data_IF_161587866145
#
_entry.id   IF_161587866145
#
_cell.length_a   1.000
_cell.length_b   1.000
_cell.length_c   1.000
_cell.angle_alpha   90.00
_cell.angle_beta   90.00
_cell.angle_gamma   90.00
#
_symmetry.space_group_name_H-M   'P 1'
#
loop_
_entity.id
_entity.type
_entity.pdbx_description
1 polymer ?
#
# COMPACT_ATOMS: atom_id res chain seq x y z
N UNK A 1 -2.34 -10.44 20.51
CA UNK A 1 -1.75 -11.29 19.30
C UNK A 1 -1.86 -10.05 17.96
N UNK A 2 -0.88 -9.35 18.21
CA UNK A 2 -1.15 -8.37 16.38
C UNK A 2 -1.27 -9.96 15.31
N UNK A 3 -1.97 -10.33 14.68
CA UNK A 3 -2.02 -10.68 12.87
C UNK A 3 -0.90 -10.46 12.43
N UNK A 4 0.43 -11.23 12.10
CA UNK A 4 1.12 -10.57 11.23
C UNK A 4 0.67 -10.00 9.82
N UNK A 5 0.85 -8.88 9.24
CA UNK A 5 0.42 -8.70 7.58
C UNK A 5 0.39 -9.39 7.09
N UNK A 6 1.26 -10.65 6.39
CA UNK A 6 1.53 -11.92 5.95
C UNK A 6 0.13 -12.45 6.33
N UNK A 7 -0.70 -12.73 7.90
CA UNK A 7 -1.64 -13.32 7.77
C UNK A 7 -2.91 -12.93 7.41
N UNK A 8 -2.86 -11.24 7.25
CA UNK A 8 -4.12 -10.71 6.59
C UNK A 8 -4.24 -10.77 5.22
N UNK A 9 -3.37 -10.69 4.37
CA UNK A 9 -3.44 -10.46 2.69
C UNK A 9 -3.95 -12.06 2.47
N UNK A 10 -5.04 -12.31 1.50
CA UNK A 10 -5.57 -13.15 0.80
C UNK A 10 -5.70 -13.20 -0.38
N UNK A 11 -5.86 -13.93 -1.49
CA UNK A 11 -6.08 -14.04 -2.82
C UNK A 11 -6.96 -12.82 -3.44
N UNK A 12 -7.71 -12.38 -2.69
CA UNK A 12 -8.84 -11.15 -2.29
C UNK A 12 -8.45 -10.28 -2.85
N UNK A 13 -7.54 -9.81 -2.06
CA UNK A 13 -6.65 -8.30 -2.40
C UNK A 13 -6.04 -8.31 -3.56
N UNK A 14 -5.91 -7.30 -3.67
CA UNK A 14 -5.43 -6.32 -5.25
C UNK A 14 -4.20 -6.31 -4.85
N UNK A 15 -4.00 -5.52 -3.70
CA UNK A 15 -2.76 -4.96 -3.55
C UNK A 15 -3.22 -4.02 -2.23
N UNK A 16 -2.15 -3.29 -1.38
CA UNK A 16 -1.88 -2.32 -0.60
C UNK A 16 -1.89 -0.75 -0.89
N UNK A 17 -2.18 0.19 -0.17
CA UNK A 17 -1.95 1.51 -0.24
C UNK A 17 -1.56 1.44 1.34
N UNK A 18 -0.34 1.99 0.99
CA UNK A 18 0.84 2.29 3.02
C UNK A 18 0.38 3.77 2.81
N UNK A 19 0.35 4.52 3.93
CA UNK A 19 0.56 5.73 4.45
C UNK A 19 1.60 6.33 5.34
N UNK A 20 2.47 6.81 5.04
CA UNK A 20 3.03 6.81 6.60
C UNK A 20 3.39 7.87 6.84
N UNK A 21 4.24 8.46 7.52
CA UNK A 21 4.31 9.76 7.98
C UNK A 21 6.07 10.04 7.41
N UNK A 22 7.08 8.86 7.33
CA UNK A 22 8.46 8.51 7.57
C UNK A 22 8.81 8.24 5.98
N UNK A 23 9.35 8.19 4.96
CA UNK A 23 10.36 8.47 3.67
C UNK A 23 10.56 6.60 3.31
N UNK A 24 10.42 5.71 2.26
CA UNK A 24 10.66 4.38 2.62
C UNK A 24 12.17 4.55 2.69
N UNK A 25 12.98 5.49 2.50
CA UNK A 25 14.42 5.23 2.73
C UNK A 25 14.55 4.91 4.42
N UNK A 26 13.66 5.70 4.83
CA UNK A 26 13.74 5.78 6.65
C UNK A 26 12.81 4.38 7.02
N UNK A 27 13.17 3.44 6.35
CA UNK A 27 11.62 1.75 6.55
C UNK A 27 11.14 2.34 7.72
N UNK A 28 10.19 2.61 7.21
CA UNK A 28 8.89 2.91 8.12
C UNK A 28 7.86 1.62 8.91
N UNK A 29 7.73 2.12 9.72
CA UNK A 29 6.89 0.96 10.62
C UNK A 29 5.89 -0.09 9.42
N UNK A 30 6.41 -1.51 9.24
CA UNK A 30 5.64 -2.67 8.62
C UNK A 30 6.35 -2.72 7.38
N UNK A 31 7.48 -1.85 7.44
CA UNK A 31 8.75 -1.74 5.42
C UNK A 31 9.02 -3.46 6.04
N UNK A 32 9.34 -3.89 7.02
CA UNK A 32 9.93 -5.51 6.39
C UNK A 32 8.66 -6.39 5.96
N UNK A 33 7.76 -6.23 6.25
CA UNK A 33 6.61 -7.29 6.32
C UNK A 33 6.05 -6.79 4.95
N UNK A 34 5.87 -5.82 4.62
CA UNK A 34 5.30 -5.29 3.16
C UNK A 34 6.48 -5.24 1.84
N UNK A 35 8.10 -5.04 2.13
CA UNK A 35 8.68 -5.67 1.39
C UNK A 35 9.15 -7.44 1.17
N UNK A 36 8.97 -7.77 2.51
CA UNK A 36 8.67 -9.46 2.32
C UNK A 36 7.89 -9.54 1.77
N UNK A 37 6.62 -8.96 1.83
CA UNK A 37 5.12 -9.38 0.52
C UNK A 37 5.80 -9.49 -0.85
N UNK A 38 6.34 -7.97 -0.88
CA UNK A 38 6.39 -8.01 -2.18
C UNK A 38 8.40 -8.40 -2.68
N UNK A 39 8.82 -9.20 -2.35
CA UNK A 39 9.88 -9.90 -2.54
C UNK A 39 11.27 -9.38 -2.54
N UNK A 40 11.61 -8.03 -1.77
CA UNK A 40 12.30 -7.61 -1.60
C UNK A 40 12.69 -6.14 -2.52
N UNK A 41 11.54 -6.42 -3.10
CA UNK A 41 11.29 -5.30 -4.57
C UNK A 41 11.82 -3.77 -4.28
N UNK A 42 10.96 -3.44 -2.66
CA UNK A 42 11.17 -2.04 -2.43
C UNK A 42 12.41 -1.54 -1.83
N UNK A 43 13.13 -2.63 -1.23
CA UNK A 43 14.74 -2.51 -1.36
C UNK A 43 15.34 -2.63 -2.07
N UNK A 44 15.04 -3.39 -3.29
CA UNK A 44 15.60 -3.19 -4.67
C UNK A 44 15.83 -1.88 -5.51
N UNK A 45 14.37 -1.49 -4.95
CA UNK A 45 14.18 -0.11 -6.15
C UNK A 45 15.39 1.15 -5.09
N UNK A 46 14.80 1.27 -3.93
CA UNK A 46 15.52 2.01 -3.55
C UNK A 46 17.19 1.82 -3.82
N UNK A 47 17.76 0.90 -3.72
CA UNK A 47 19.33 0.95 -3.77
C UNK A 47 19.74 1.52 -5.47
N UNK A 48 18.68 0.97 -6.28
CA UNK A 48 18.28 1.71 -7.48
C UNK A 48 18.61 3.22 -7.46
N UNK A 49 17.55 3.82 -6.54
CA UNK A 49 17.13 4.96 -6.87
C UNK A 49 17.01 5.67 -5.61
N UNK A 50 18.10 6.28 -5.32
CA UNK A 50 18.44 7.46 -4.02
C UNK A 50 17.09 8.25 -3.68
N UNK A 51 16.49 8.37 -4.50
CA UNK A 51 15.48 9.87 -4.72
C UNK A 51 14.70 9.55 -3.78
N UNK A 52 14.24 8.15 -3.25
CA UNK A 52 13.17 7.31 -2.48
C UNK A 52 11.82 8.31 -2.41
N UNK A 53 11.44 8.73 -4.36
CA UNK A 53 10.32 9.11 -4.62
C UNK A 53 9.40 7.97 -5.15
N UNK A 54 9.73 6.54 -5.16
CA UNK A 54 9.27 6.09 -6.07
C UNK A 54 7.94 5.27 -4.91
N UNK A 55 6.70 5.70 -4.94
CA UNK A 55 5.24 5.38 -4.02
C UNK A 55 4.42 4.09 -5.10
N UNK A 56 4.83 4.01 -6.11
CA UNK A 56 3.90 2.61 -6.80
C UNK A 56 5.29 1.75 -7.17
N UNK A 57 4.68 0.31 -6.66
CA UNK A 57 5.05 -1.21 -6.86
C UNK A 57 4.50 -2.12 -7.27
N UNK A 58 4.26 -3.01 -8.60
CA UNK A 58 3.83 -4.31 -8.76
C UNK A 58 4.83 -5.73 -8.69
N UNK A 59 4.08 -6.15 -7.34
CA UNK A 59 5.00 -7.66 -7.59
C UNK A 59 3.81 -8.70 -8.13
N UNK A 60 4.30 -9.63 -7.39
CA UNK A 60 2.65 -11.31 -7.77
C UNK A 60 2.64 -11.60 -6.10
N UNK A 61 1.21 -11.65 -5.74
CA UNK A 61 0.94 -12.68 -5.10
C UNK A 61 0.07 -13.45 -5.31
N UNK A 62 -0.25 -14.64 -4.76
CA UNK A 62 -1.47 -15.91 -4.83
C UNK A 62 -1.04 -15.72 -6.64
N UNK A 63 -0.22 -15.76 -7.43
CA UNK A 63 -0.36 -15.90 -8.63
C UNK A 63 -1.24 -15.13 -9.44
N UNK A 64 -1.25 -13.78 -8.84
CA UNK A 64 -1.89 -12.77 -9.36
C UNK A 64 -0.99 -11.29 -9.20
N UNK A 65 -1.16 -10.28 -9.66
CA UNK A 65 -0.47 -8.67 -10.10
C UNK A 65 -1.15 -8.41 -8.57
N UNK A 66 0.41 -7.93 -7.85
CA UNK A 66 -0.43 -7.22 -6.54
C UNK A 66 0.64 -5.90 -6.75
N UNK A 67 -0.37 -4.51 -6.41
CA UNK A 67 -0.05 -3.68 -6.43
C UNK A 67 0.54 -3.41 -4.81
N UNK A 68 1.57 -2.09 -4.52
CA UNK A 68 1.95 -1.36 -3.30
C UNK A 68 1.81 0.47 -4.28
N UNK A 69 0.91 1.07 -3.39
CA UNK A 69 0.96 2.54 -3.68
C UNK A 69 1.37 2.77 -2.16
N UNK A 70 2.67 3.37 -1.95
CA UNK A 70 2.98 4.48 -0.78
C UNK A 70 2.87 5.70 -1.10
N UNK A 71 1.97 6.50 0.19
CA UNK A 71 2.45 7.60 -0.01
C UNK A 71 2.53 8.43 1.50
N UNK A 72 3.30 9.57 1.56
CA UNK A 72 3.79 10.14 2.98
C UNK A 72 2.70 11.52 2.93
N UNK A 73 2.44 11.20 4.06
CA UNK A 73 1.20 12.11 4.57
C UNK A 73 1.13 13.35 4.57
N UNK A 74 2.35 14.15 4.80
CA UNK A 74 3.02 15.31 5.12
C UNK A 74 3.23 15.81 3.17
N UNK A 75 3.36 14.79 2.17
CA UNK A 75 4.14 15.23 1.01
C UNK A 75 2.46 15.78 0.38
N UNK A 76 3.13 17.15 -0.23
CA UNK A 76 2.57 18.07 -1.02
C UNK A 76 1.31 17.75 -1.63
N UNK A 77 0.21 17.93 -1.48
CA UNK A 77 -0.87 17.13 -2.54
C UNK A 77 -1.45 15.24 -1.91
N UNK A 78 -0.79 15.29 -1.10
CA UNK A 78 -1.34 14.18 -0.15
C UNK A 78 -2.78 13.24 -0.53
N UNK A 79 -4.04 14.03 -0.07
CA UNK A 79 -4.66 13.93 -0.49
C UNK A 79 -5.80 14.07 -1.79
N UNK A 80 -4.94 14.59 -2.76
CA UNK A 80 -5.51 14.40 -3.97
C UNK A 80 -4.86 13.21 -4.63
N UNK A 81 -3.90 13.19 -4.28
CA UNK A 81 -3.01 12.11 -5.55
C UNK A 81 -3.40 10.57 -4.81
N UNK A 82 -3.56 10.87 -3.46
CA UNK A 82 -4.41 9.42 -2.78
C UNK A 82 -5.74 9.31 -3.29
N UNK A 83 -6.70 10.38 -3.52
CA UNK A 83 -7.99 9.94 -4.04
C UNK A 83 -8.33 9.48 -5.15
N UNK A 84 -7.26 10.15 -6.26
CA UNK A 84 -7.05 9.96 -7.41
C UNK A 84 -6.51 8.48 -7.78
N UNK A 85 -5.74 7.69 -6.73
CA UNK A 85 -5.22 6.65 -6.90
C UNK A 85 -6.22 5.76 -6.61
N UNK A 86 -7.56 5.57 -5.62
CA UNK A 86 -8.33 5.17 -5.21
C UNK A 86 -9.64 5.46 -6.13
N UNK A 87 -10.00 6.43 -6.48
CA UNK A 87 -10.85 6.71 -8.05
C UNK A 87 -10.00 5.72 -9.27
N UNK A 88 -9.40 5.40 -9.14
CA UNK A 88 -8.52 4.76 -10.55
C UNK A 88 -8.47 3.39 -10.16
N UNK A 89 -8.32 2.80 -8.88
CA UNK A 89 -8.51 1.74 -8.58
C UNK A 89 -10.22 1.33 -8.91
N UNK A 90 -10.61 1.44 -7.94
CA UNK A 90 -12.31 1.61 -8.18
C UNK A 90 -12.87 1.76 -9.46
N UNK A 91 -12.13 2.35 -10.52
CA UNK A 91 -13.16 2.48 -11.88
C UNK A 91 -12.66 1.15 -12.58
N UNK A 92 -11.48 0.93 -12.28
CA UNK A 92 -10.77 -0.31 -12.56
C UNK A 92 -11.53 -1.84 -12.23
N UNK A 93 -13.21 -1.68 -12.15
CA UNK A 93 -14.04 -2.49 -11.63
C UNK A 93 -13.61 -3.78 -11.18
N UNK A 94 -12.57 -3.71 -10.30
CA UNK A 94 -12.57 -5.37 -9.49
C UNK A 94 -13.72 -5.23 -8.55
N UNK A 95 -14.70 -6.22 -8.62
CA UNK A 95 -15.66 -5.51 -7.75
C UNK A 95 -15.90 -6.31 -7.01
N UNK A 96 -15.05 -7.32 -6.66
CA UNK A 96 -14.51 -8.64 -6.18
C UNK A 96 -13.11 -8.39 -5.00
N UNK A 97 -12.48 -7.71 -5.55
CA UNK A 97 -10.90 -7.61 -5.07
C UNK A 97 -11.33 -6.26 -4.01
N UNK A 98 -10.27 -6.83 -2.74
CA UNK A 98 -10.10 -5.71 -1.57
C UNK A 98 -8.88 -5.12 -1.96
N UNK A 99 -8.62 -4.27 -1.18
CA UNK A 99 -7.82 -2.86 -1.06
C UNK A 99 -7.21 -3.13 0.01
N UNK A 100 -5.84 -3.41 0.78
CA UNK A 100 -5.97 -3.28 2.11
C UNK A 100 -5.19 -1.75 2.13
N UNK A 101 -5.66 -1.02 3.14
CA UNK A 101 -5.27 0.49 3.22
C UNK A 101 -4.47 0.27 4.68
N UNK A 102 -3.34 0.15 4.91
CA UNK A 102 -2.85 0.16 6.23
C UNK A 102 -1.82 1.87 6.50
N UNK A 103 -2.16 2.20 7.77
CA UNK A 103 -1.78 3.44 7.82
C UNK A 103 -1.85 3.59 9.34
N UNK A 104 -1.12 4.51 9.89
CA UNK A 104 -0.86 4.93 11.33
C UNK A 104 -2.31 6.09 11.81
N UNK A 105 -2.93 7.10 10.40
CA UNK A 105 -4.32 7.61 10.27
C UNK A 105 -5.15 7.14 10.31
N UNK A 106 -6.49 7.67 10.91
CA UNK A 106 -7.40 7.09 10.66
C UNK A 106 -8.42 7.53 9.34
N UNK A 107 -8.73 6.84 8.68
CA UNK A 107 -9.23 7.06 7.30
C UNK A 107 -10.74 6.58 7.37
N UNK A 108 -11.54 7.60 6.58
CA UNK A 108 -12.82 6.91 6.39
C UNK A 108 -13.42 6.48 4.69
N UNK A 109 -13.11 5.06 4.64
CA UNK A 109 -13.40 4.64 3.28
C UNK A 109 -15.25 4.72 3.27
N UNK A 110 -15.77 5.27 3.35
CA UNK A 110 -17.19 4.57 3.70
C UNK A 110 -18.01 4.85 1.47
N UNK A 111 -17.12 6.04 1.06
CA UNK A 111 -16.99 5.88 -0.83
C UNK A 111 -16.71 4.34 -0.94
N UNK A 112 -15.72 3.84 -0.47
CA UNK A 112 -15.08 2.78 -1.13
C UNK A 112 -14.97 1.70 -0.12
N UNK A 113 -16.19 0.49 -0.59
CA UNK A 113 -16.61 -0.39 0.10
C UNK A 113 -14.94 -1.77 0.42
N UNK A 114 -15.10 -1.46 -0.68
CA UNK A 114 -13.54 -2.73 -0.93
C UNK A 114 -11.76 -2.81 0.02
N UNK A 115 -12.31 -1.09 0.29
CA UNK A 115 -10.91 -0.62 1.30
C UNK A 115 -11.17 -1.08 2.79
N UNK A 116 -9.88 -1.65 2.89
CA UNK A 116 -10.08 -2.35 4.41
C UNK A 116 -8.79 -1.62 4.63
N UNK A 117 -9.23 -0.75 6.21
CA UNK A 117 -8.78 -0.45 6.87
C UNK A 117 -7.62 -1.24 7.84
N UNK A 118 -6.54 -1.21 7.75
CA UNK A 118 -5.58 -2.06 8.96
C UNK A 118 -4.53 -1.02 9.52
N UNK A 119 -5.17 -0.46 11.23
CA UNK A 119 -4.22 0.65 12.01
C UNK A 119 -3.41 0.03 12.22
N UNK A 120 -1.98 0.62 12.68
CA UNK A 120 -1.10 -0.01 13.45
C UNK A 120 -0.67 1.12 14.59
#
# INVERSE_FOLDING_TARGET
MNKSLTEAITPEYLGIIWVTKDQLLEKPEKFDQIDYLFNGLITKSMAQNSSGKKGLFMGNSFGHPFFLAHFKEDAPNFEKEMNEAMEMIYKLGLKSNKVLVISEKKFNFKKYKNFHLQEY
#
